data_IF_375175288751
#
_entry.id   IF_375175288751
#
_cell.length_a   1.000
_cell.length_b   1.000
_cell.length_c   1.000
_cell.angle_alpha   90.00
_cell.angle_beta   90.00
_cell.angle_gamma   90.00
#
_symmetry.space_group_name_H-M   'P 1'
#
loop_
_entity.id
_entity.type
_entity.pdbx_description
1 polymer ?
#
# COMPACT_ATOMS: atom_id res chain seq x y z
N UNK A 1 -20.53 15.47 -0.35
CA UNK A 1 -21.80 15.53 -1.24
C UNK A 1 -21.97 14.36 -2.21
N UNK A 2 -22.75 14.10 -2.23
CA UNK A 2 -22.88 13.17 -3.83
C UNK A 2 -22.85 14.02 -5.12
N UNK A 3 -21.78 13.64 -5.93
CA UNK A 3 -22.32 14.04 -6.98
C UNK A 3 -23.23 13.47 -8.16
N UNK A 4 -24.45 14.10 -8.39
CA UNK A 4 -25.79 13.54 -9.15
C UNK A 4 -25.26 12.96 -10.23
N UNK A 5 -24.11 13.52 -11.11
CA UNK A 5 -23.77 13.33 -12.33
C UNK A 5 -23.21 12.06 -12.52
N UNK A 6 -22.26 12.43 -11.65
CA UNK A 6 -21.16 10.69 -11.44
C UNK A 6 -21.80 9.29 -11.54
N UNK A 7 -21.61 8.99 -13.19
CA UNK A 7 -21.55 7.34 -13.49
C UNK A 7 -20.95 6.67 -12.91
N UNK A 8 -21.55 5.82 -11.67
CA UNK A 8 -20.60 4.33 -11.06
C UNK A 8 -20.81 3.82 -11.81
N UNK A 9 -19.87 2.96 -11.81
CA UNK A 9 -19.27 1.57 -12.78
C UNK A 9 -18.89 0.58 -11.93
N UNK A 10 -19.59 -0.41 -12.11
CA UNK A 10 -19.03 -1.50 -11.22
C UNK A 10 -17.28 -2.15 -11.43
N UNK A 11 -16.96 -1.83 -12.81
CA UNK A 11 -15.61 -2.30 -13.10
C UNK A 11 -14.41 -1.00 -12.34
N UNK A 12 -15.03 -0.30 -12.28
CA UNK A 12 -14.00 1.04 -11.67
C UNK A 12 -14.12 1.53 -10.26
N UNK A 13 -15.52 1.56 -9.68
CA UNK A 13 -16.11 1.91 -8.03
C UNK A 13 -16.04 0.83 -7.78
N UNK A 14 -16.64 0.26 -8.04
CA UNK A 14 -16.91 -1.12 -6.79
C UNK A 14 -16.08 -2.29 -7.09
N UNK A 15 -15.37 -2.77 -8.16
CA UNK A 15 -14.58 -4.06 -8.16
C UNK A 15 -12.85 -3.30 -7.76
N UNK A 16 -12.80 -3.88 -6.35
CA UNK A 16 -11.72 -3.08 -6.37
C UNK A 16 -10.32 -3.97 -6.65
N UNK A 17 -8.79 -3.84 -6.51
CA UNK A 17 -7.71 -4.36 -7.44
C UNK A 17 -8.29 -6.25 -6.53
N UNK A 18 -7.87 -7.18 -7.46
CA UNK A 18 -7.37 -8.26 -6.91
C UNK A 18 -5.95 -8.03 -5.86
N UNK A 19 -6.27 -8.35 -4.76
CA UNK A 19 -5.34 -8.59 -3.90
C UNK A 19 -5.19 -9.71 -2.62
N UNK A 20 -3.64 -9.23 -2.29
CA UNK A 20 -3.62 -10.37 -0.95
C UNK A 20 -3.18 -9.84 0.61
N UNK A 21 -3.74 -9.55 1.07
CA UNK A 21 -3.61 -8.89 2.62
C UNK A 21 -4.97 -8.52 3.52
N UNK A 22 -4.95 -7.78 4.53
CA UNK A 22 -6.36 -8.03 5.51
C UNK A 22 -6.90 -6.77 4.96
N UNK A 23 -6.67 -5.63 4.50
CA UNK A 23 -7.25 -4.71 3.98
C UNK A 23 -7.10 -3.81 2.66
N UNK A 24 -8.05 -3.51 1.95
CA UNK A 24 -7.95 -2.67 0.65
C UNK A 24 -7.37 -1.47 0.76
N UNK A 25 -7.52 -0.35 1.50
CA UNK A 25 -7.40 0.96 2.30
C UNK A 25 -6.11 0.65 3.01
N UNK A 26 -5.93 -0.24 3.54
CA UNK A 26 -4.67 -0.24 4.13
C UNK A 26 -3.41 -1.00 4.14
N UNK A 27 -3.85 -1.86 3.27
CA UNK A 27 -2.84 -2.99 2.37
C UNK A 27 -2.32 -2.44 0.90
N UNK A 28 -3.60 -2.65 0.15
CA UNK A 28 -3.26 -2.60 -1.59
C UNK A 28 -3.21 -0.80 -1.78
N UNK A 29 -3.73 -0.77 -1.06
CA UNK A 29 -3.37 1.31 -1.74
C UNK A 29 -2.13 1.74 -1.35
N UNK A 30 -1.65 1.47 0.09
CA UNK A 30 -0.25 1.44 0.56
C UNK A 30 0.64 0.91 -0.80
N UNK A 31 0.77 -0.86 -1.00
CA UNK A 31 1.34 -0.97 -2.12
C UNK A 31 1.45 0.06 -3.11
N UNK A 32 0.48 0.28 -3.98
CA UNK A 32 -0.08 1.10 -5.55
C UNK A 32 0.99 2.43 -5.23
N UNK A 33 0.55 3.17 -4.15
CA UNK A 33 1.12 4.19 -3.60
C UNK A 33 2.78 4.06 -3.30
N UNK A 34 3.19 3.12 -3.23
CA UNK A 34 4.54 2.59 -3.05
C UNK A 34 5.37 2.32 -4.14
N UNK A 35 4.27 1.67 -5.28
CA UNK A 35 4.97 1.32 -6.61
C UNK A 35 5.21 2.66 -7.02
N UNK A 36 4.20 3.96 -7.15
CA UNK A 36 3.93 4.70 -7.84
C UNK A 36 5.39 5.78 -7.46
N UNK A 37 5.68 5.84 -6.12
CA UNK A 37 7.06 6.10 -5.40
C UNK A 37 8.28 5.42 -6.07
N UNK A 38 8.41 4.18 -6.24
CA UNK A 38 9.27 3.66 -6.66
C UNK A 38 9.94 3.66 -8.01
N UNK A 39 8.76 4.24 -8.63
CA UNK A 39 8.81 3.92 -10.30
C UNK A 39 9.79 5.56 -10.11
N UNK A 40 9.54 6.58 -9.48
CA UNK A 40 10.14 7.85 -9.22
C UNK A 40 11.81 7.47 -8.58
N UNK A 41 12.17 6.71 -8.31
CA UNK A 41 13.58 6.13 -7.75
C UNK A 41 14.66 5.55 -8.39
N UNK A 42 15.86 6.61 -8.81
CA UNK A 42 16.34 5.95 -10.53
C UNK A 42 17.24 4.04 -9.59
N UNK A 43 17.74 4.20 -8.15
CA UNK A 43 18.48 3.21 -7.34
C UNK A 43 17.40 2.62 -6.47
N UNK A 44 17.82 1.83 -6.04
CA UNK A 44 17.08 0.94 -4.53
C UNK A 44 17.24 1.83 -3.53
N UNK A 45 16.27 2.66 -2.48
CA UNK A 45 16.38 2.86 -1.73
C UNK A 45 17.23 2.27 -0.63
N UNK A 46 17.85 2.86 -0.21
CA UNK A 46 18.52 2.10 1.33
C UNK A 46 17.43 2.63 2.24
N UNK A 47 17.30 3.51 2.83
CA UNK A 47 16.16 3.89 4.09
C UNK A 47 15.14 4.03 3.41
N UNK A 48 14.00 4.46 3.72
CA UNK A 48 12.72 4.98 3.31
C UNK A 48 11.76 5.43 4.88
N UNK A 49 11.64 6.69 4.94
CA UNK A 49 10.68 7.33 5.61
C UNK A 49 9.25 7.42 5.47
N UNK A 50 8.52 7.09 6.09
CA UNK A 50 7.07 6.97 6.18
C UNK A 50 6.73 7.66 7.47
N UNK A 51 5.76 8.89 7.03
CA UNK A 51 5.41 9.89 8.33
C UNK A 51 4.12 9.51 8.24
N UNK A 52 2.91 9.34 9.05
CA UNK A 52 1.83 9.77 9.03
C UNK A 52 1.27 10.91 9.56
N UNK A 53 -0.31 11.27 9.08
CA UNK A 53 -0.73 12.11 10.39
C UNK A 53 -0.81 11.51 11.80
N UNK A 54 -0.64 12.21 12.83
CA UNK A 54 -0.82 11.30 14.22
C UNK A 54 -2.45 11.46 14.55
N UNK A 55 -3.31 12.02 13.85
CA UNK A 55 -4.87 11.54 14.33
C UNK A 55 -5.47 11.29 13.50
N UNK A 56 -5.12 10.05 12.70
CA UNK A 56 -5.85 9.40 11.05
C UNK A 56 -5.24 8.01 11.11
N UNK A 57 -6.29 7.36 10.80
CA UNK A 57 -6.34 5.91 10.56
C UNK A 57 -5.36 5.08 10.33
N UNK A 58 -4.47 5.64 9.42
CA UNK A 58 -3.08 4.79 9.38
C UNK A 58 -2.06 4.86 10.48
N UNK A 59 -2.49 6.51 11.00
CA UNK A 59 -1.25 6.10 12.45
C UNK A 59 -1.59 5.09 13.58
N UNK A 60 -3.06 5.02 13.82
CA UNK A 60 -3.50 4.12 15.04
C UNK A 60 -3.44 3.10 14.20
N UNK A 61 -3.19 2.30 13.63
CA UNK A 61 -2.93 0.61 13.25
C UNK A 61 -2.02 0.33 11.82
N UNK A 62 -1.54 1.47 11.31
CA UNK A 62 -0.52 0.95 9.90
C UNK A 62 0.34 -0.54 10.55
N UNK A 63 0.52 -1.38 11.66
CA UNK A 63 1.31 -2.30 11.69
C UNK A 63 0.13 -3.70 11.63
N UNK A 64 -0.68 -3.23 12.47
CA UNK A 64 -1.96 -4.54 12.28
C UNK A 64 -2.67 -4.64 11.10
N UNK A 65 -2.71 -4.01 10.36
CA UNK A 65 -3.61 -3.58 8.61
C UNK A 65 -2.02 -3.35 7.77
N UNK A 66 -1.10 -3.76 7.92
CA UNK A 66 0.19 -4.21 7.89
C UNK A 66 0.59 -2.96 6.62
N UNK A 67 0.22 -1.71 6.90
CA UNK A 67 0.35 -0.70 5.56
C UNK A 67 1.95 -0.41 5.51
N UNK A 68 2.73 -0.72 6.31
CA UNK A 68 3.92 -0.15 6.48
C UNK A 68 4.32 -1.41 5.58
N UNK A 69 4.37 -2.80 5.60
CA UNK A 69 4.58 -3.76 4.29
C UNK A 69 4.46 -3.05 3.33
N UNK A 70 2.96 -2.91 2.90
CA UNK A 70 1.94 -2.61 1.89
C UNK A 70 3.22 -1.52 1.34
N UNK A 71 3.68 -0.45 1.83
CA UNK A 71 4.45 0.79 0.87
C UNK A 71 5.50 0.31 0.66
N UNK A 72 6.80 -0.84 1.78
CA UNK A 72 7.71 -1.35 1.56
C UNK A 72 7.35 -2.19 0.62
N UNK A 73 6.81 -2.84 -0.04
CA UNK A 73 6.54 -3.81 -1.43
C UNK A 73 6.42 -3.37 -2.32
N UNK A 74 5.60 -2.11 -2.28
CA UNK A 74 4.85 -0.93 -3.57
C UNK A 74 6.69 -0.72 -4.07
N UNK A 75 7.35 -0.02 -3.19
CA UNK A 75 8.75 0.41 -3.42
C UNK A 75 9.48 -0.31 -3.81
N UNK A 76 9.80 -1.53 -3.80
CA UNK A 76 9.93 -2.44 -4.39
C UNK A 76 9.72 -3.06 -5.51
N UNK A 77 8.53 -2.43 -6.43
CA UNK A 77 8.02 -3.06 -7.12
C UNK A 77 7.43 -4.04 -7.13
N UNK A 78 6.54 -4.59 -5.78
CA UNK A 78 5.64 -5.83 -5.79
C UNK A 78 4.31 -5.36 -5.98
N UNK A 79 3.21 -5.93 -6.77
CA UNK A 79 2.12 -5.79 -7.34
C UNK A 79 1.22 -6.29 -6.09
N UNK A 80 -0.29 -5.45 -5.76
CA UNK A 80 -1.50 -6.07 -4.41
C UNK A 80 -1.72 -7.39 -4.54
N UNK A 81 -1.50 -8.11 -5.68
CA UNK A 81 -1.84 -9.25 -5.77
C UNK A 81 -0.75 -10.18 -5.36
N UNK A 82 0.40 -9.94 -5.24
CA UNK A 82 1.92 -10.76 -5.64
C UNK A 82 1.73 -11.59 -3.69
N UNK A 83 1.92 -12.66 -4.27
CA UNK A 83 1.66 -13.64 -2.63
C UNK A 83 2.46 -13.63 -1.28
N UNK A 84 3.58 -13.03 -1.40
CA UNK A 84 4.27 -12.09 -0.63
C UNK A 84 3.67 -11.32 0.05
N UNK A 85 2.98 -10.38 -0.23
CA UNK A 85 1.72 -9.52 0.37
C UNK A 85 0.91 -10.19 1.32
N UNK A 86 0.83 -9.54 2.42
CA UNK A 86 1.84 -8.68 3.43
C UNK A 86 2.65 -9.39 3.56
N UNK A 87 3.95 -8.64 3.30
CA UNK A 87 5.24 -9.41 4.11
C UNK A 87 5.48 -10.21 5.38
N UNK A 88 5.17 -11.11 5.43
CA UNK A 88 5.20 -12.12 6.76
C UNK A 88 6.32 -12.60 6.97
N UNK A 89 6.96 -12.14 7.50
CA UNK A 89 8.27 -12.37 8.34
C UNK A 89 9.18 -11.62 8.38
N UNK A 90 10.10 -10.90 9.93
CA UNK A 90 11.55 -10.46 9.87
C UNK A 90 12.81 -11.72 9.73
N UNK A 91 12.36 -11.99 8.08
CA UNK A 91 13.64 -12.38 7.23
C UNK A 91 14.50 -11.30 6.61
N UNK A 92 15.13 -11.12 7.39
CA UNK A 92 16.12 -10.01 6.85
C UNK A 92 15.68 -9.41 5.30
N UNK A 93 14.79 -8.09 5.35
CA UNK A 93 14.63 -7.31 4.44
C UNK A 93 15.53 -6.39 5.08
N UNK A 94 16.52 -5.42 4.88
CA UNK A 94 17.42 -4.61 5.77
C UNK A 94 16.48 -3.43 5.54
N UNK A 95 16.06 -3.16 7.06
CA UNK A 95 16.38 -1.98 7.02
C UNK A 95 17.80 -1.25 7.12
N UNK A 96 17.96 -0.15 6.50
CA UNK A 96 18.83 0.37 6.48
C UNK A 96 18.47 1.77 6.32
#
# INVERSE_FOLDING_TARGET
MIDKNKIYSIFNDILGPIMLGPSSSHTAAPVRIGNLAGQLIENKPKKILIEFESNKSFAENYIGLKSDKGFIAGILGRTTDDPMIPLNKTGKMGLI
#
